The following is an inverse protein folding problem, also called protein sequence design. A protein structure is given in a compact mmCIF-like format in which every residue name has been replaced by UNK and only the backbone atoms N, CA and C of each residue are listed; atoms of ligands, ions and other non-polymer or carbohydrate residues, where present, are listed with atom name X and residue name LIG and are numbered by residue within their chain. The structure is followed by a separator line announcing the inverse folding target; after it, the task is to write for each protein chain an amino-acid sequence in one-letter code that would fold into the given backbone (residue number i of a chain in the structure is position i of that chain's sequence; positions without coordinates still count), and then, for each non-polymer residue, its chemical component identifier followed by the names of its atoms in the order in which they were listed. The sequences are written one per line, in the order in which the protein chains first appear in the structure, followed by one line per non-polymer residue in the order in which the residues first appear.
data_IF_653672131015
#
_entry.id   IF_653672131015
#
_cell.length_a   1.000
_cell.length_b   1.000
_cell.length_c   1.000
_cell.angle_alpha   90.00
_cell.angle_beta   90.00
_cell.angle_gamma   90.00
#
_symmetry.space_group_name_H-M   'P 1'
#
loop_
_entity.id
_entity.type
_entity.pdbx_description
1 polymer ?
#
# COMPACT_ATOMS: atom_id res chain seq x y z
N UNK A 1 13.69 -32.02 14.67
CA UNK A 1 13.35 -30.92 15.76
C UNK A 1 14.45 -29.90 15.52
N UNK A 2 15.01 -29.66 14.13
CA UNK A 2 16.27 -28.56 14.10
C UNK A 2 16.46 -27.50 15.19
N UNK A 3 15.75 -27.00 15.06
CA UNK A 3 15.53 -25.57 15.78
C UNK A 3 15.50 -25.69 17.41
N UNK A 4 14.95 -26.90 18.31
CA UNK A 4 15.04 -27.39 19.18
C UNK A 4 13.78 -26.57 19.81
N UNK A 5 13.03 -26.31 19.41
CA UNK A 5 11.60 -25.79 19.84
C UNK A 5 10.01 -26.00 19.75
N UNK A 6 9.30 -25.69 20.18
CA UNK A 6 7.68 -26.67 19.74
C UNK A 6 7.63 -25.37 18.47
N UNK A 7 6.71 -26.47 17.88
CA UNK A 7 5.59 -26.04 16.45
C UNK A 7 5.26 -24.44 16.68
N UNK A 8 4.42 -23.74 17.92
CA UNK A 8 4.07 -23.24 17.94
C UNK A 8 5.24 -21.55 18.52
N UNK A 9 6.78 -22.30 19.04
CA UNK A 9 7.22 -21.36 19.13
C UNK A 9 8.16 -20.94 17.68
N UNK A 10 8.04 -22.04 16.85
CA UNK A 10 8.44 -21.85 15.38
C UNK A 10 7.77 -20.54 14.73
N UNK A 11 6.35 -21.29 15.08
CA UNK A 11 5.70 -20.41 13.92
C UNK A 11 5.71 -18.93 14.64
N UNK A 12 5.65 -18.42 15.86
CA UNK A 12 5.64 -17.56 16.77
C UNK A 12 6.79 -16.47 16.09
N UNK A 13 8.15 -17.66 16.29
CA UNK A 13 9.45 -17.20 15.39
C UNK A 13 9.53 -16.42 14.07
N UNK A 14 8.88 -17.14 13.26
CA UNK A 14 8.87 -16.83 11.75
C UNK A 14 7.31 -15.37 11.82
N UNK A 15 6.87 -15.26 12.30
CA UNK A 15 5.60 -14.43 12.10
C UNK A 15 6.47 -12.86 13.02
N UNK A 16 7.57 -12.99 13.78
CA UNK A 16 7.80 -11.79 14.40
C UNK A 16 7.00 -11.35 16.12
N UNK A 17 6.44 -12.55 16.17
CA UNK A 17 5.22 -12.42 17.41
C UNK A 17 6.20 -12.14 18.53
N UNK A 18 5.57 -11.17 19.71
CA UNK A 18 6.28 -10.68 20.97
C UNK A 18 6.07 -12.34 21.82
N UNK A 19 7.03 -12.30 22.58
CA UNK A 19 7.70 -13.47 23.75
C UNK A 19 7.99 -14.27 22.92
N UNK A 20 9.05 -14.29 22.00
CA UNK A 20 9.94 -15.51 21.50
C UNK A 20 11.61 -14.60 21.80
N UNK A 21 12.47 -15.50 22.96
CA UNK A 21 13.65 -14.97 22.92
C UNK A 21 14.52 -14.56 21.87
N UNK A 22 15.32 -13.36 21.50
CA UNK A 22 16.00 -13.82 20.56
C UNK A 22 17.21 -14.73 19.98
N UNK A 23 17.23 -15.71 21.20
CA UNK A 23 18.29 -16.88 20.76
C UNK A 23 17.65 -17.93 19.85
N UNK A 24 16.27 -17.89 20.27
CA UNK A 24 15.11 -19.12 20.17
C UNK A 24 14.89 -18.40 18.29
N UNK A 25 14.89 -17.14 18.58
CA UNK A 25 14.14 -16.93 16.73
C UNK A 25 15.37 -16.62 16.08
N UNK A 26 16.79 -16.73 16.38
CA UNK A 26 18.16 -16.86 15.67
C UNK A 26 18.02 -18.43 15.14
N UNK A 27 17.63 -19.36 16.30
CA UNK A 27 17.61 -20.98 15.72
C UNK A 27 16.42 -21.08 15.17
N UNK A 28 15.69 -20.65 15.25
CA UNK A 28 14.35 -20.91 14.16
C UNK A 28 14.92 -20.14 12.51
N UNK A 29 15.60 -19.04 12.70
CA UNK A 29 15.87 -18.37 11.33
C UNK A 29 17.14 -18.97 10.50
N UNK A 30 17.91 -19.93 11.15
CA UNK A 30 19.33 -21.00 11.07
C UNK A 30 18.59 -21.86 10.69
N UNK A 31 17.79 -22.97 11.25
CA UNK A 31 17.03 -23.82 10.83
C UNK A 31 15.96 -23.83 9.72
N UNK A 32 15.15 -22.68 9.39
CA UNK A 32 14.59 -22.13 8.01
C UNK A 32 15.38 -22.12 7.03
N UNK A 33 16.54 -22.12 7.46
CA UNK A 33 17.34 -21.34 5.91
C UNK A 33 18.35 -22.58 5.84
N UNK A 34 18.67 -23.37 6.49
CA UNK A 34 19.10 -24.71 6.24
C UNK A 34 18.52 -25.61 5.64
N UNK A 35 16.91 -25.69 5.75
CA UNK A 35 15.76 -26.16 4.92
C UNK A 35 15.52 -25.53 4.30
N UNK A 36 15.81 -24.79 3.65
CA UNK A 36 14.69 -23.29 2.92
C UNK A 36 13.44 -23.54 2.86
N UNK A 37 13.20 -23.17 3.86
CA UNK A 37 11.62 -23.27 4.00
C UNK A 37 11.63 -21.61 4.25
N UNK A 38 10.65 -21.40 3.33
CA UNK A 38 10.12 -20.25 2.60
C UNK A 38 8.64 -20.03 3.97
N UNK A 39 8.41 -19.59 4.81
CA UNK A 39 6.73 -19.41 5.21
C UNK A 39 5.98 -19.08 4.32
N UNK A 40 4.43 -20.27 4.42
CA UNK A 40 3.92 -19.35 3.06
C UNK A 40 2.75 -18.60 3.60
N UNK A 41 2.93 -17.42 2.35
CA UNK A 41 2.06 -16.02 2.72
C UNK A 41 0.71 -16.82 2.83
N UNK A 42 0.52 -17.18 2.23
CA UNK A 42 -1.12 -17.28 2.62
C UNK A 42 -1.25 -18.11 3.41
N UNK A 43 -0.70 -18.90 4.62
CA UNK A 43 -0.90 -19.05 5.36
C UNK A 43 -0.95 -18.49 6.36
N UNK A 44 0.17 -17.23 6.41
CA UNK A 44 0.17 -16.58 7.33
C UNK A 44 -0.45 -15.36 7.14
N UNK A 45 -1.01 -15.13 6.60
CA UNK A 45 -2.55 -14.27 6.07
C UNK A 45 -3.75 -14.85 6.57
N UNK A 46 -3.99 -15.98 6.86
CA UNK A 46 -5.01 -16.78 7.46
C UNK A 46 -4.96 -16.23 8.60
N UNK A 47 -3.45 -16.51 8.97
CA UNK A 47 -3.93 -16.52 10.69
C UNK A 47 -3.45 -15.18 11.24
N UNK A 48 -2.85 -13.87 10.62
CA UNK A 48 -3.00 -12.87 10.55
C UNK A 48 -4.29 -11.82 10.45
N UNK A 49 -5.39 -12.73 9.42
CA UNK A 49 -6.40 -11.92 8.64
C UNK A 49 -6.11 -10.79 8.58
N UNK A 50 -5.45 -10.48 7.47
CA UNK A 50 -4.48 -9.60 6.45
C UNK A 50 -3.85 -10.67 5.31
N UNK A 51 -4.00 -9.80 4.21
CA UNK A 51 -3.74 -9.81 3.23
C UNK A 51 -2.04 -9.72 2.54
N UNK A 52 -1.60 -8.82 3.39
CA UNK A 52 -0.37 -7.80 3.32
C UNK A 52 -0.03 -7.34 1.86
N UNK A 53 -1.12 -7.20 1.03
CA UNK A 53 -1.77 -6.35 0.14
C UNK A 53 -2.17 -5.01 -0.08
N UNK A 54 -1.01 -3.80 -0.51
CA UNK A 54 -1.96 -2.89 -0.81
C UNK A 54 -1.86 -2.28 -2.26
N UNK A 55 -3.13 -1.98 -3.02
CA UNK A 55 -3.69 -1.56 -3.83
C UNK A 55 -2.89 -0.07 -4.55
N UNK A 56 -2.84 0.03 -5.46
CA UNK A 56 -2.79 1.40 -6.45
C UNK A 56 -2.93 1.40 -7.83
N UNK A 57 -4.26 1.89 -7.78
CA UNK A 57 -5.00 2.21 -8.76
C UNK A 57 -4.70 3.86 -9.28
N UNK A 58 -4.88 3.87 -10.69
CA UNK A 58 -4.60 4.96 -11.76
C UNK A 58 -5.49 4.72 -13.06
N UNK A 59 -5.85 5.89 -13.47
CA UNK A 59 -6.30 6.22 -14.98
C UNK A 59 -4.88 7.01 -15.90
N UNK A 60 -4.36 6.67 -16.77
CA UNK A 60 -4.05 6.83 -17.59
C UNK A 60 -3.06 8.03 -17.34
N UNK A 61 -1.82 7.67 -16.45
CA UNK A 61 -1.04 8.75 -16.42
C UNK A 61 -0.23 8.59 -17.08
N UNK A 62 1.09 9.68 -17.27
CA UNK A 62 2.52 9.80 -17.56
C UNK A 62 2.99 8.54 -17.00
N UNK A 63 3.92 7.78 -18.54
CA UNK A 63 4.72 6.32 -17.69
C UNK A 63 5.65 6.85 -16.91
N UNK A 64 6.30 7.74 -16.60
CA UNK A 64 7.33 8.36 -15.69
C UNK A 64 6.97 8.72 -14.45
N UNK A 65 5.26 9.46 -14.48
CA UNK A 65 4.65 9.43 -13.32
C UNK A 65 4.31 7.72 -12.21
N UNK A 66 3.62 7.30 -13.46
CA UNK A 66 3.42 5.72 -12.80
C UNK A 66 4.40 5.18 -12.01
N UNK A 67 5.54 5.24 -12.60
CA UNK A 67 7.14 4.95 -12.21
C UNK A 67 7.13 5.48 -10.72
N UNK A 68 7.49 6.68 -10.84
CA UNK A 68 7.76 7.20 -9.35
C UNK A 68 7.00 7.13 -8.12
N UNK A 69 5.27 6.86 -8.83
CA UNK A 69 4.69 6.53 -7.58
C UNK A 69 4.83 4.91 -7.08
N UNK A 70 5.34 3.64 -8.23
CA UNK A 70 5.42 2.86 -7.72
C UNK A 70 6.84 2.48 -6.91
N UNK A 71 7.70 3.09 -7.06
CA UNK A 71 8.96 3.36 -7.03
C UNK A 71 9.08 3.80 -5.50
N UNK A 72 8.20 5.00 -5.08
CA UNK A 72 8.02 5.38 -3.60
C UNK A 72 7.40 4.65 -3.11
N UNK A 73 6.35 4.11 -3.32
CA UNK A 73 5.61 2.80 -2.72
C UNK A 73 6.83 1.61 -2.23
N UNK A 74 7.51 0.92 -3.20
CA UNK A 74 8.27 0.27 -2.98
C UNK A 74 9.81 0.32 -2.17
N UNK A 75 10.02 1.39 -2.71
CA UNK A 75 10.78 2.02 -1.20
C UNK A 75 10.09 1.90 0.43
N UNK A 76 9.24 2.09 0.53
CA UNK A 76 8.43 2.03 1.93
C UNK A 76 8.16 0.61 2.45
N UNK A 77 7.96 -0.01 1.00
CA UNK A 77 7.41 -1.12 1.03
C UNK A 77 8.66 -2.72 1.41
N UNK A 78 9.92 -2.01 1.25
CA UNK A 78 10.81 -2.93 1.03
C UNK A 78 11.35 -3.91 2.38
N UNK A 79 11.42 -3.05 3.32
CA UNK A 79 11.85 -3.67 4.68
C UNK A 79 10.05 -4.30 5.08
N UNK A 80 9.31 -4.25 4.41
CA UNK A 80 7.75 -4.71 5.33
C UNK A 80 7.41 -6.17 4.55
N UNK A 81 6.07 -6.63 5.69
CA UNK A 81 5.61 -7.94 4.72
C UNK A 81 4.65 -7.38 3.45
N UNK A 82 4.68 -6.19 3.25
CA UNK A 82 3.14 -5.74 2.36
C UNK A 82 3.99 -6.17 1.14
N UNK A 83 2.99 -6.06 -0.05
CA UNK A 83 3.18 -5.89 -1.58
C UNK A 83 2.34 -5.24 -2.29
N UNK A 84 3.09 -4.66 -3.31
CA UNK A 84 2.42 -3.88 -4.12
C UNK A 84 1.70 -4.22 -4.91
N UNK A 85 -0.04 -4.03 -5.29
CA UNK A 85 -0.58 -4.51 -6.31
C UNK A 85 -1.32 -3.57 -7.14
N UNK A 86 -0.62 -3.18 -8.62
CA UNK A 86 -0.90 -2.48 -9.57
C UNK A 86 -2.09 -2.94 -10.03
N UNK A 87 -3.41 -1.76 -9.92
CA UNK A 87 -4.49 -2.31 -10.27
C UNK A 87 -5.10 -1.00 -11.35
N UNK A 88 -4.05 -0.54 -12.63
CA UNK A 88 -4.60 0.29 -13.71
C UNK A 88 -6.29 0.10 -14.17
N UNK A 89 -7.26 0.88 -14.14
CA UNK A 89 -8.43 1.15 -14.44
C UNK A 89 -8.82 1.95 -14.99
N UNK A 90 -9.55 2.40 -16.28
CA UNK A 90 -10.07 3.19 -17.02
C UNK A 90 -12.26 3.70 -17.16
N UNK A 91 -11.44 5.03 -17.20
CA UNK A 91 -13.32 5.61 -17.03
C UNK A 91 -13.67 5.16 -15.85
N UNK A 92 -12.72 5.95 -14.92
CA UNK A 92 -13.24 5.79 -13.15
C UNK A 92 -14.57 6.40 -13.11
N UNK A 93 -14.53 7.97 -13.48
CA UNK A 93 -15.48 8.70 -13.88
C UNK A 93 -16.78 7.88 -13.93
N UNK A 94 -16.77 7.28 -15.04
CA UNK A 94 -18.08 6.50 -15.31
C UNK A 94 -18.57 5.15 -14.74
N UNK A 95 -17.33 4.81 -14.15
CA UNK A 95 -17.49 3.56 -13.45
C UNK A 95 -16.89 3.12 -12.04
N UNK A 96 -17.52 4.34 -11.05
CA UNK A 96 -16.52 3.99 -9.96
C UNK A 96 -17.28 2.92 -9.37
N UNK A 97 -18.21 2.48 -9.24
CA UNK A 97 -18.50 1.10 -8.57
C UNK A 97 -18.34 0.30 -9.03
N UNK A 98 -17.83 -0.05 -10.19
CA UNK A 98 -16.78 -1.27 -11.08
C UNK A 98 -15.43 -1.10 -9.76
N UNK A 99 -14.82 -0.37 -10.42
CA UNK A 99 -13.62 0.17 -9.81
C UNK A 99 -13.78 -0.68 -7.91
N UNK A 100 -14.71 -0.15 -7.26
CA UNK A 100 -14.79 0.29 -6.06
C UNK A 100 -14.90 -1.75 -5.92
N UNK A 101 -15.82 -2.55 -6.22
CA UNK A 101 -15.93 -4.11 -6.79
C UNK A 101 -15.04 -4.64 -6.83
N UNK A 102 -13.94 -3.98 -7.66
CA UNK A 102 -12.19 -4.94 -7.99
C UNK A 102 -11.51 -4.75 -6.90
N UNK A 103 -11.71 -3.81 -6.07
CA UNK A 103 -10.87 -3.58 -4.80
C UNK A 103 -11.17 -4.27 -4.02
N UNK A 104 -12.48 -4.71 -3.91
CA UNK A 104 -13.03 -5.51 -2.47
C UNK A 104 -12.73 -6.61 -3.15
N UNK A 105 -12.76 -7.28 -4.17
CA UNK A 105 -12.56 -8.65 -4.61
C UNK A 105 -11.01 -9.10 -4.87
N UNK A 106 -10.38 -7.84 -4.58
CA UNK A 106 -8.97 -7.80 -4.74
C UNK A 106 -8.30 -8.23 -2.89
N UNK A 107 -9.33 -8.29 -1.97
CA UNK A 107 -8.46 -8.10 -0.91
C UNK A 107 -7.55 -7.83 -0.11
N UNK A 108 -7.60 -6.63 -0.61
CA UNK A 108 -6.45 -5.66 -0.05
C UNK A 108 -6.77 -5.21 1.36
N UNK A 109 -5.38 -4.87 2.47
CA UNK A 109 -5.41 -4.32 3.42
C UNK A 109 -5.71 -3.02 2.87
N UNK A 110 -5.54 -2.59 1.85
CA UNK A 110 -5.39 -0.89 2.02
C UNK A 110 -5.37 -0.16 0.53
N UNK A 111 -5.15 0.62 -0.04
CA UNK A 111 -5.35 0.88 -1.30
C UNK A 111 -5.14 2.44 -1.50
N UNK A 112 -4.15 2.71 -2.68
CA UNK A 112 -3.33 4.32 -2.95
C UNK A 112 -5.05 4.32 -4.02
N UNK A 113 -5.51 5.80 -3.96
CA UNK A 113 -5.77 6.06 -5.03
C UNK A 113 -5.27 7.55 -5.72
N UNK A 114 -4.99 7.48 -7.07
CA UNK A 114 -4.36 8.55 -7.82
C UNK A 114 -5.35 9.06 -8.51
N UNK A 115 -5.47 10.57 -8.72
CA UNK A 115 -6.48 10.97 -9.68
C UNK A 115 -6.75 9.87 -11.19
N UNK A 116 -8.27 9.96 -11.92
CA UNK A 116 -8.95 10.85 -11.01
C UNK A 116 -9.71 9.68 -9.89
N UNK A 117 -9.85 8.81 -9.70
CA UNK A 117 -9.73 7.39 -8.32
C UNK A 117 -10.24 8.44 -7.05
N UNK A 118 -9.13 9.36 -6.62
CA UNK A 118 -8.80 9.57 -5.62
C UNK A 118 -10.52 11.10 -5.18
N UNK A 119 -11.11 11.39 -6.37
CA UNK A 119 -12.09 12.10 -6.27
C UNK A 119 -13.35 11.58 -6.50
N UNK A 120 -13.84 10.58 -6.63
CA UNK A 120 -14.86 9.99 -6.70
C UNK A 120 -15.67 9.45 -5.62
N UNK A 121 -16.62 10.49 -5.28
CA UNK A 121 -17.43 9.91 -3.82
C UNK A 121 -17.86 8.96 -3.71
N UNK A 122 -18.65 8.04 -4.94
CA UNK A 122 -19.25 6.79 -4.80
C UNK A 122 -18.19 5.86 -4.52
N UNK A 123 -17.27 5.75 -5.29
CA UNK A 123 -15.48 5.01 -4.98
C UNK A 123 -15.51 4.89 -3.19
N UNK A 124 -15.22 6.44 -2.57
CA UNK A 124 -14.89 6.60 -1.67
C UNK A 124 -16.02 6.16 -0.36
N UNK A 125 -16.90 6.13 -0.86
CA UNK A 125 -18.22 5.95 0.03
C UNK A 125 -18.44 4.55 -0.06
N UNK A 126 -17.86 3.94 -1.03
CA UNK A 126 -17.78 2.57 -1.22
C UNK A 126 -16.49 1.85 0.20
N UNK A 127 -15.61 2.28 -0.32
CA UNK A 127 -14.11 1.90 0.94
C UNK A 127 -14.72 2.40 2.05
N UNK A 128 -15.43 3.70 2.46
CA UNK A 128 -16.11 3.21 3.39
C UNK A 128 -17.17 2.76 4.64
N UNK A 129 -17.71 2.45 3.83
CA UNK A 129 -18.68 1.47 3.74
C UNK A 129 -18.12 -0.21 4.26
N UNK A 130 -17.43 -0.51 3.66
CA UNK A 130 -16.75 -1.13 3.92
C UNK A 130 -15.24 -1.96 4.70
N UNK A 131 -14.77 -0.86 5.13
CA UNK A 131 -14.19 -0.71 6.51
C UNK A 131 -12.10 -0.90 5.49
N UNK A 132 -12.03 -0.41 3.99
CA UNK A 132 -10.72 -0.45 3.51
C UNK A 132 -10.15 0.74 3.60
N UNK A 133 -9.24 1.14 4.64
CA UNK A 133 -8.17 1.70 4.16
C UNK A 133 -7.45 2.53 2.90
N UNK A 134 -7.20 3.74 2.67
CA UNK A 134 -7.06 4.22 1.72
C UNK A 134 -6.51 4.97 2.20
N UNK A 135 -5.59 5.62 0.95
CA UNK A 135 -4.93 6.92 0.97
C UNK A 135 -4.91 7.58 -0.75
N UNK A 136 -5.30 9.11 -0.88
CA UNK A 136 -5.63 9.61 -2.16
C UNK A 136 -4.49 10.58 -2.24
N UNK A 137 -4.06 10.62 -3.53
CA UNK A 137 -3.01 11.52 -3.89
C UNK A 137 -3.67 12.78 -4.57
N UNK A 138 -3.03 13.97 -3.79
CA UNK A 138 -3.99 15.19 -4.80
C UNK A 138 -5.07 15.38 -5.04
N UNK A 139 -6.11 14.84 -4.02
CA UNK A 139 -7.21 15.20 -4.25
C UNK A 139 -7.85 16.40 -4.20
N UNK A 140 -8.83 16.94 -4.91
CA UNK A 140 -9.59 18.10 -5.10
C UNK A 140 -10.46 18.41 -4.36
N UNK A 141 -10.99 17.20 -3.73
CA UNK A 141 -12.04 17.71 -2.87
C UNK A 141 -12.18 16.48 -1.87
N UNK A 142 -13.05 17.13 -0.63
CA UNK A 142 -13.34 15.97 0.48
C UNK A 142 -11.67 15.61 1.29
N UNK A 143 -11.12 16.34 1.72
CA UNK A 143 -10.34 16.56 2.28
C UNK A 143 -9.76 15.87 3.63
N UNK A 144 -11.44 15.44 4.09
CA UNK A 144 -11.20 15.20 5.52
C UNK A 144 -11.48 13.63 5.51
N UNK A 145 -11.55 13.23 4.33
CA UNK A 145 -11.76 11.59 4.31
C UNK A 145 -10.31 11.36 3.65
N UNK A 146 -10.00 9.66 4.69
CA UNK A 146 -8.62 8.97 4.17
C UNK A 146 -7.70 9.72 4.72
N UNK A 147 -6.57 9.13 3.97
CA UNK A 147 -5.11 9.67 4.54
C UNK A 147 -5.05 10.95 3.00
N UNK A 148 -5.06 12.18 3.14
CA UNK A 148 -4.28 13.10 2.07
C UNK A 148 -2.95 13.42 1.76
N UNK A 149 -2.28 13.12 0.38
CA UNK A 149 -1.10 13.22 0.00
C UNK A 149 -1.14 13.83 -0.61
N UNK A 150 -1.27 15.49 -0.55
CA UNK A 150 -1.24 16.57 -1.50
C UNK A 150 0.56 17.90 -1.25
N UNK A 151 0.82 18.56 -2.17
CA UNK A 151 1.15 19.45 -2.51
C UNK A 151 0.73 20.46 -2.89
N UNK A 152 1.28 21.79 -1.99
CA UNK A 152 1.16 23.13 -2.08
C UNK A 152 1.13 23.64 -3.42
N UNK A 153 0.22 23.16 -4.38
CA UNK A 153 0.44 23.81 -5.96
C UNK A 153 0.08 24.98 -6.50
N UNK A 154 -0.11 25.84 -5.30
CA UNK A 154 -0.73 27.21 -5.78
C UNK A 154 0.49 28.06 -5.41
N UNK A 155 0.96 27.58 -3.74
CA UNK A 155 2.07 28.33 -3.23
C UNK A 155 3.47 27.89 -4.64
N UNK A 156 3.69 26.96 -4.86
CA UNK A 156 4.61 26.11 -5.86
C UNK A 156 4.56 27.03 -7.29
N UNK A 157 3.34 27.21 -7.82
CA UNK A 157 3.21 28.03 -9.35
C UNK A 157 3.34 29.37 -8.30
N UNK A 158 2.93 29.92 -7.62
CA UNK A 158 3.50 31.25 -7.11
C UNK A 158 4.94 31.44 -6.80
N UNK A 159 5.91 30.60 -6.72
CA UNK A 159 7.32 30.52 -6.63
C UNK A 159 7.90 30.81 -8.25
N UNK A 160 7.27 29.94 -8.89
CA UNK A 160 8.06 29.80 -10.08
C UNK A 160 7.72 31.50 -10.81
N UNK A 161 6.54 31.93 -11.10
CA UNK A 161 5.97 33.01 -11.35
C UNK A 161 6.45 34.32 -10.52
N UNK A 162 7.00 34.04 -9.91
CA UNK A 162 7.86 35.38 -8.72
C UNK A 162 9.12 35.07 -9.38
N UNK A 163 9.84 34.08 -9.73
CA UNK A 163 11.28 33.80 -10.15
C UNK A 163 10.97 34.17 -11.40
N UNK A 164 10.53 34.01 -12.20
CA UNK A 164 10.49 34.41 -13.78
C UNK A 164 10.53 35.66 -13.84
N UNK A 165 9.68 36.30 -12.63
CA UNK A 165 9.43 38.10 -13.10
C UNK A 165 11.01 39.03 -12.27
N UNK A 166 11.07 38.12 -11.57
CA UNK A 166 12.55 38.97 -10.92
C UNK A 166 13.72 38.11 -12.12
N UNK A 167 13.28 37.58 -12.60
CA UNK A 167 14.56 37.42 -14.12
C UNK A 167 14.38 38.04 -15.24
N UNK A 168 12.84 39.16 -15.31
CA UNK A 168 12.69 40.02 -16.69
C UNK A 168 12.01 39.70 -17.24
N UNK A 169 11.57 38.08 -17.08
CA UNK A 169 10.46 37.25 -18.87
C UNK A 169 9.05 37.69 -18.17
#
# INVERSE_FOLDING_TARGET
NLAGVSIKTVSRALNDAPHVSAEARERVKAAAATLDYHPNIAAQSLIARRSFLIGLTYERPSPSYVVELQNGALARLEESRYRLVVLPFRNVADRPAELGRLLMRAGLDGVVLAPPACDQDELLAMLDKHRLPYARITPHSAMDRGIVLAMDEVAAGQAVAAHLLELGH
#
